data_IF_063219570153
#
_entry.id   IF_063219570153
#
_cell.length_a   1.000
_cell.length_b   1.000
_cell.length_c   1.000
_cell.angle_alpha   90.00
_cell.angle_beta   90.00
_cell.angle_gamma   90.00
#
_symmetry.space_group_name_H-M   'P 1'
#
loop_
_entity.id
_entity.type
_entity.pdbx_description
1 polymer ?
#
# COMPACT_ATOMS: atom_id res chain seq x y z
N UNK A 1 -9.22 0.85 16.12
CA UNK A 1 -7.84 1.14 15.37
C UNK A 1 -8.23 1.01 14.15
N UNK A 2 -7.59 1.37 13.19
CA UNK A 2 -7.06 0.95 11.48
C UNK A 2 -5.82 0.70 11.48
N UNK A 3 -6.10 -0.86 10.97
CA UNK A 3 -4.41 -1.45 10.70
C UNK A 3 -4.40 -1.28 9.04
N UNK A 4 -3.52 -0.99 8.79
CA UNK A 4 -2.95 0.13 7.47
C UNK A 4 -2.28 -1.13 6.90
N UNK A 5 -2.18 -2.00 5.76
CA UNK A 5 -1.69 -2.55 5.33
C UNK A 5 -0.87 -1.54 3.71
N UNK A 6 0.44 -1.32 3.03
CA UNK A 6 0.67 -0.79 2.07
C UNK A 6 0.76 -1.78 1.18
N UNK A 7 0.59 -1.89 -0.35
CA UNK A 7 1.05 -2.82 -1.55
C UNK A 7 1.51 -1.75 -2.09
N UNK A 8 2.65 -2.30 -2.24
CA UNK A 8 3.68 -1.28 -3.24
C UNK A 8 4.13 -2.72 -4.58
N UNK A 9 4.80 -1.98 -5.60
CA UNK A 9 5.40 -2.22 -6.55
C UNK A 9 6.57 -3.28 -6.32
N UNK A 10 6.81 -4.67 -6.47
CA UNK A 10 7.47 -5.15 -6.00
C UNK A 10 9.16 -4.97 -7.24
N UNK A 11 9.27 -4.08 -8.19
CA UNK A 11 9.90 -3.80 -8.44
C UNK A 11 10.39 -1.99 -8.46
N UNK A 12 9.86 -1.92 -7.61
CA UNK A 12 10.39 -0.04 -7.39
C UNK A 12 9.70 0.15 -6.78
N UNK A 13 9.43 -0.07 -5.75
CA UNK A 13 9.15 -0.03 -3.93
C UNK A 13 10.34 0.38 -3.51
N UNK A 14 11.53 -0.79 -3.29
CA UNK A 14 12.30 -1.01 -2.54
C UNK A 14 13.62 -0.09 -3.36
N UNK A 15 14.07 -0.63 -5.31
CA UNK A 15 14.69 -0.44 -5.84
C UNK A 15 14.74 0.65 -6.91
N UNK A 16 13.88 1.70 -6.64
CA UNK A 16 14.11 3.27 -7.20
C UNK A 16 13.30 3.75 -6.28
N UNK A 17 11.97 3.76 -5.50
CA UNK A 17 11.66 4.69 -4.47
C UNK A 17 12.43 4.17 -2.86
N UNK A 18 12.33 5.03 -1.72
CA UNK A 18 13.03 4.60 -0.70
C UNK A 18 11.74 3.68 0.18
N UNK A 19 11.27 3.30 -0.83
CA UNK A 19 10.34 2.41 -0.05
C UNK A 19 9.13 2.78 1.43
N UNK A 20 10.24 2.48 2.04
CA UNK A 20 9.57 2.62 3.64
C UNK A 20 9.70 4.37 4.08
N UNK A 21 10.45 5.16 3.36
CA UNK A 21 10.11 6.61 4.05
C UNK A 21 8.95 7.74 3.31
N UNK A 22 9.29 7.99 2.37
CA UNK A 22 8.01 8.54 1.69
C UNK A 22 6.12 8.59 2.27
N UNK A 23 6.00 7.17 2.09
CA UNK A 23 4.70 6.26 2.37
C UNK A 23 4.70 6.55 3.87
N UNK A 24 5.24 6.19 4.61
CA UNK A 24 5.53 6.39 6.09
C UNK A 24 5.40 7.87 6.65
N UNK A 25 6.40 9.22 6.23
CA UNK A 25 6.01 9.71 6.41
C UNK A 25 4.91 10.59 6.00
N UNK A 26 3.99 10.67 5.06
CA UNK A 26 2.56 11.30 4.52
C UNK A 26 1.89 10.62 5.77
N UNK A 27 1.94 9.19 6.40
CA UNK A 27 0.79 8.75 7.40
C UNK A 27 1.47 9.20 8.24
N UNK A 28 2.47 9.63 9.29
CA UNK A 28 2.97 10.22 10.21
C UNK A 28 2.42 11.76 10.52
N UNK A 29 2.14 12.06 9.11
CA UNK A 29 2.27 13.99 8.81
C UNK A 29 0.50 13.79 8.55
N UNK A 30 -0.03 12.98 8.08
CA UNK A 30 -1.78 12.61 7.67
C UNK A 30 -1.76 13.58 6.80
N UNK A 31 -1.21 13.39 5.34
CA UNK A 31 -0.96 13.89 4.15
C UNK A 31 -1.41 13.62 2.84
N UNK A 32 -1.48 14.03 2.09
CA UNK A 32 -2.56 12.88 1.08
C UNK A 32 -3.68 12.36 1.48
N UNK A 33 -3.93 11.13 0.74
CA UNK A 33 -4.42 9.96 1.28
C UNK A 33 -4.80 9.86 2.45
N UNK A 34 -3.63 9.85 3.22
CA UNK A 34 -3.94 9.48 4.71
C UNK A 34 -4.31 10.77 5.83
N UNK A 35 -5.45 11.45 4.88
CA UNK A 35 -5.66 12.75 5.69
C UNK A 35 -7.38 12.60 6.18
N UNK A 36 -7.75 11.12 5.37
CA UNK A 36 -8.73 10.51 5.60
C UNK A 36 -8.88 9.93 6.90
N UNK A 37 -7.79 9.81 7.81
CA UNK A 37 -7.11 9.01 9.07
C UNK A 37 -7.16 10.67 10.08
N UNK A 38 -7.49 11.52 9.84
CA UNK A 38 -7.39 12.51 11.13
C UNK A 38 -8.73 12.99 11.88
N UNK A 39 -8.08 12.61 12.94
CA UNK A 39 -8.66 12.60 14.10
C UNK A 39 -8.89 10.61 14.35
N UNK A 40 -8.65 9.48 13.60
CA UNK A 40 -8.84 8.21 13.78
C UNK A 40 -7.26 8.04 14.30
N UNK A 41 -7.64 6.58 14.85
CA UNK A 41 -6.81 5.67 15.76
C UNK A 41 -6.10 5.18 14.54
N UNK A 42 -4.99 5.13 13.98
CA UNK A 42 -4.73 4.42 13.02
C UNK A 42 -3.38 3.70 12.75
N UNK A 43 -2.59 3.09 12.60
CA UNK A 43 -1.24 2.01 12.15
C UNK A 43 -0.93 1.58 11.08
N UNK A 44 0.08 2.03 10.80
CA UNK A 44 0.63 0.78 9.41
C UNK A 44 1.09 0.01 9.99
N UNK A 45 0.51 -1.36 9.64
CA UNK A 45 0.75 -2.94 10.21
C UNK A 45 1.67 -3.81 9.08
N UNK A 46 2.18 -2.64 7.98
CA UNK A 46 3.36 -3.31 7.30
C UNK A 46 3.15 -2.65 6.00
N UNK A 47 4.16 -3.30 5.46
CA UNK A 47 4.14 -2.67 3.50
C UNK A 47 4.71 -4.25 2.89
N UNK A 48 4.22 -4.17 1.58
CA UNK A 48 4.10 -5.39 1.16
C UNK A 48 3.72 -5.04 -0.53
N UNK A 49 5.11 -5.97 -1.45
CA UNK A 49 5.31 -6.43 -3.16
C UNK A 49 4.13 -6.78 -3.50
N UNK A 50 3.90 -6.42 -4.18
CA UNK A 50 2.70 -6.93 -5.90
C UNK A 50 3.05 -8.08 -5.78
N UNK A 51 4.00 -8.90 -5.74
CA UNK A 51 4.43 -9.98 -6.38
C UNK A 51 5.19 -10.56 -7.38
N UNK A 52 5.48 -9.46 -8.53
CA UNK A 52 6.15 -9.68 -9.68
C UNK A 52 5.00 -9.09 -10.44
N UNK A 53 5.26 -8.77 -12.11
CA UNK A 53 4.09 -8.39 -12.78
C UNK A 53 3.42 -9.64 -14.15
N UNK A 54 1.94 -9.54 -13.74
CA UNK A 54 1.31 -8.91 -13.44
C UNK A 54 0.30 -9.31 -11.99
N UNK A 55 1.31 -9.32 -10.94
CA UNK A 55 1.08 -9.76 -9.21
C UNK A 55 0.58 -11.59 -9.83
N UNK A 56 1.08 -11.82 -10.28
CA UNK A 56 1.39 -13.41 -9.93
C UNK A 56 1.27 -14.11 -8.57
N UNK A 57 1.60 -13.24 -7.50
CA UNK A 57 1.33 -13.69 -6.30
C UNK A 57 1.31 -12.90 -5.22
N UNK A 58 0.00 -11.88 -5.53
CA UNK A 58 -0.46 -10.77 -4.50
C UNK A 58 -1.15 -11.35 -3.59
N UNK A 59 -2.00 -12.70 -4.15
CA UNK A 59 -2.90 -12.98 -3.42
C UNK A 59 -2.19 -14.52 -2.20
N UNK A 60 -1.37 -14.88 -2.81
CA UNK A 60 -0.41 -15.44 -1.97
C UNK A 60 0.17 -14.63 -0.78
N UNK A 61 0.84 -13.39 -0.98
CA UNK A 61 1.29 -12.31 -0.17
C UNK A 61 -0.07 -12.20 0.94
N UNK A 62 -0.59 -11.95 0.08
CA UNK A 62 -1.82 -11.28 1.10
C UNK A 62 -2.46 -12.61 2.42
N UNK A 63 -2.39 -13.76 1.73
CA UNK A 63 -2.69 -15.07 2.57
C UNK A 63 -1.26 -14.93 3.79
N UNK A 64 -0.37 -15.00 3.36
CA UNK A 64 0.55 -14.81 3.99
C UNK A 64 0.85 -13.82 5.10
N UNK A 65 0.52 -12.48 4.64
CA UNK A 65 0.07 -11.26 5.90
C UNK A 65 -0.54 -11.99 6.96
N UNK A 66 -2.45 -12.30 6.31
CA UNK A 66 -3.04 -12.46 7.58
C UNK A 66 -2.48 -13.85 8.23
N UNK A 67 -2.06 -14.91 7.75
CA UNK A 67 -1.74 -16.01 7.91
C UNK A 67 -0.84 -15.72 9.27
N UNK A 68 0.28 -15.23 9.33
CA UNK A 68 1.09 -14.54 10.25
C UNK A 68 1.03 -13.78 11.59
N UNK A 69 0.24 -12.63 10.84
CA UNK A 69 -0.68 -11.39 11.91
C UNK A 69 -1.59 -12.21 12.90
N UNK A 70 -2.42 -12.86 12.33
CA UNK A 70 -3.44 -12.99 12.84
C UNK A 70 -3.47 -13.43 14.19
N UNK A 71 -2.53 -14.52 14.67
CA UNK A 71 -1.90 -15.02 15.88
C UNK A 71 -1.83 -13.51 17.03
N UNK A 72 -1.00 -12.44 16.27
CA UNK A 72 -0.80 -11.24 17.03
C UNK A 72 -2.12 -10.43 17.02
N UNK A 73 -2.85 -10.40 16.51
CA UNK A 73 -4.47 -9.86 16.52
C UNK A 73 -3.54 -8.43 15.78
N UNK A 74 -2.86 -8.49 15.01
CA UNK A 74 -2.50 -7.58 13.67
C UNK A 74 -2.84 -7.42 12.21
N UNK A 75 -4.14 -8.19 12.23
CA UNK A 75 -5.10 -8.03 10.92
C UNK A 75 -5.22 -7.01 10.00
N UNK A 76 -4.84 -6.86 8.87
CA UNK A 76 -5.16 -5.81 8.23
C UNK A 76 -6.45 -5.23 8.19
N UNK A 77 -7.13 -4.23 8.56
CA UNK A 77 -8.65 -3.44 8.61
C UNK A 77 -9.15 -2.86 7.10
N UNK A 78 -7.36 -2.61 6.46
CA UNK A 78 -8.11 -1.36 5.57
C UNK A 78 -6.38 -2.17 4.42
N UNK A 79 -6.54 -1.95 3.06
CA UNK A 79 -5.21 -2.11 2.15
C UNK A 79 -5.08 -0.52 1.16
N UNK A 80 -3.95 -0.30 1.67
CA UNK A 80 -3.32 1.33 0.70
C UNK A 80 -3.08 0.46 -0.71
N UNK A 81 -3.19 1.06 -1.93
CA UNK A 81 -2.58 1.07 -3.09
C UNK A 81 -0.97 1.56 -3.44
N UNK A 82 -0.20 1.81 -2.97
CA UNK A 82 0.95 2.80 -2.83
C UNK A 82 0.77 3.48 -4.50
N UNK A 83 1.27 4.89 -4.91
CA UNK A 83 1.16 5.86 -6.05
C UNK A 83 2.43 4.61 -6.92
N UNK A 84 3.34 4.22 -6.42
CA UNK A 84 4.18 3.40 -7.93
C UNK A 84 3.24 1.68 -8.24
N UNK A 85 1.90 1.76 -7.95
CA UNK A 85 0.85 1.04 -8.40
C UNK A 85 -0.06 1.65 -9.18
N UNK A 86 -0.40 2.68 -7.88
CA UNK A 86 -1.70 3.43 -8.24
C UNK A 86 -1.69 4.49 -9.93
N UNK A 87 -0.61 4.74 -9.76
CA UNK A 87 -0.03 5.51 -10.47
C UNK A 87 0.71 5.26 -11.93
N UNK A 88 1.70 4.66 -11.54
CA UNK A 88 2.71 3.85 -12.70
C UNK A 88 2.78 2.96 -13.20
N UNK A 89 1.94 1.71 -12.56
CA UNK A 89 1.96 0.11 -12.94
C UNK A 89 1.00 0.04 -14.00
N UNK A 90 1.48 -0.30 -15.17
CA UNK A 90 0.61 -0.34 -16.50
C UNK A 90 -0.35 -1.87 -16.41
N UNK A 91 -0.42 -2.22 -15.75
CA UNK A 91 -1.05 -3.45 -14.85
C UNK A 91 -2.09 -3.06 -13.20
N UNK A 92 -2.35 -1.80 -13.09
CA UNK A 92 -3.07 -1.44 -11.79
C UNK A 92 -3.99 -1.86 -11.81
N UNK A 93 -5.30 -1.99 -12.76
CA UNK A 93 -6.37 -2.54 -12.88
C UNK A 93 -6.68 -3.64 -12.62
N UNK A 94 -5.71 -5.01 -13.11
CA UNK A 94 -5.88 -5.99 -12.92
C UNK A 94 -5.42 -6.60 -11.52
N UNK A 95 -4.51 -5.77 -10.99
CA UNK A 95 -3.69 -5.61 -9.63
C UNK A 95 -4.62 -5.64 -8.79
N UNK A 96 -5.56 -4.24 -8.97
CA UNK A 96 -6.50 -3.60 -7.73
C UNK A 96 -7.59 -4.74 -7.94
N UNK A 97 -8.28 -5.56 -9.10
CA UNK A 97 -8.90 -6.17 -9.40
C UNK A 97 -8.98 -7.47 -8.67
N UNK A 98 -7.37 -8.02 -8.72
CA UNK A 98 -7.14 -9.12 -7.71
C UNK A 98 -7.00 -9.37 -6.42
N UNK A 99 -6.53 -7.96 -6.08
CA UNK A 99 -6.63 -7.62 -4.04
C UNK A 99 -8.45 -7.19 -3.81
N UNK A 100 -9.07 -6.50 -4.61
CA UNK A 100 -10.72 -6.64 -4.34
C UNK A 100 -11.26 -8.01 -4.19
N UNK A 101 -11.32 -8.68 -5.16
CA UNK A 101 -11.43 -10.02 -5.11
C UNK A 101 -11.43 -10.91 -3.78
N UNK A 102 -10.35 -10.85 -3.11
CA UNK A 102 -9.72 -11.32 -2.29
C UNK A 102 -9.89 -11.01 -0.96
N UNK A 103 -9.61 -9.44 -1.03
CA UNK A 103 -9.45 -8.88 0.38
C UNK A 103 -10.52 -9.07 1.73
N UNK A 104 -11.42 -8.83 0.51
CA UNK A 104 -12.95 -8.98 1.90
C UNK A 104 -12.72 -7.86 2.71
N UNK A 105 -11.78 -6.37 2.79
CA UNK A 105 -11.29 -5.43 3.53
C UNK A 105 -11.33 -4.31 2.41
N UNK A 106 -11.26 -3.13 2.93
CA UNK A 106 -11.38 -1.55 1.96
C UNK A 106 -10.13 -1.91 1.23
N UNK A 107 -10.02 -1.08 -0.14
CA UNK A 107 -8.76 -1.13 -1.19
C UNK A 107 -9.33 0.41 -1.56
N UNK A 108 -8.01 0.77 -0.82
CA UNK A 108 -7.72 2.63 -1.10
C UNK A 108 -6.44 3.29 -2.11
N UNK A 109 -7.01 3.56 -2.97
CA UNK A 109 -5.73 4.29 -3.30
C UNK A 109 -5.06 5.12 -3.32
N UNK A 110 -3.69 5.36 -3.54
CA UNK A 110 -2.64 6.25 -3.30
C UNK A 110 -2.45 5.98 -1.49
N UNK A 111 -1.25 6.44 -1.19
CA UNK A 111 -0.20 7.08 -0.05
C UNK A 111 0.00 8.74 -0.21
N UNK A 112 1.06 8.80 -0.57
CA UNK A 112 1.71 10.00 -0.51
C UNK A 112 1.17 10.75 -1.55
N UNK A 113 1.49 12.17 -1.69
CA UNK A 113 0.95 12.97 -2.42
C UNK A 113 2.23 13.61 -3.41
N UNK A 114 3.70 13.10 -2.43
CA UNK A 114 4.44 13.57 -2.81
C UNK A 114 5.50 13.29 -4.45
N UNK A 115 5.38 14.30 -5.36
CA UNK A 115 5.41 14.15 -6.91
C UNK A 115 7.07 15.51 -6.79
N UNK A 116 7.98 15.25 -7.55
CA UNK A 116 8.60 16.33 -8.03
C UNK A 116 8.22 17.24 -8.99
N UNK A 117 8.17 18.53 -8.37
CA UNK A 117 7.62 19.48 -9.69
C UNK A 117 8.64 20.15 -10.68
N UNK A 118 9.66 20.28 -10.43
CA UNK A 118 10.92 20.73 -11.10
C UNK A 118 12.31 20.37 -11.20
N UNK A 119 12.08 19.27 -12.20
CA UNK A 119 13.80 18.02 -12.05
C UNK A 119 14.73 18.88 -13.03
N UNK A 120 14.21 20.10 -13.67
CA UNK A 120 15.53 20.92 -14.55
C UNK A 120 15.31 22.09 -14.20
N UNK A 121 14.45 23.22 -13.61
CA UNK A 121 14.49 23.96 -13.13
C UNK A 121 15.50 24.90 -12.47
#
# INVERSE_FOLDING_TARGET
MEKILIIGCKNTMDDVCIGCSRCLVAFNRRTGVFEIYDGVEAEIVGMVGCGGCPAPAIVTRLMQVKLWNAPMNEKPTVIHIAPCIAEQCPYKAEIIKKITAKAGIKVIEGTHPYVPSDIFA
#
